data_IF_345362069229
#
_entry.id   IF_345362069229
#
_cell.length_a   1.000
_cell.length_b   1.000
_cell.length_c   1.000
_cell.angle_alpha   90.00
_cell.angle_beta   90.00
_cell.angle_gamma   90.00
#
_symmetry.space_group_name_H-M   'P 1'
#
loop_
_entity.id
_entity.type
_entity.pdbx_description
1 polymer ?
#
# COMPACT_ATOMS: atom_id res chain seq x y z
N UNK A 1 -24.96 3.75 8.87
CA UNK A 1 -23.81 3.72 9.18
C UNK A 1 -22.76 4.04 8.71
N UNK A 2 -22.74 3.16 7.43
CA UNK A 2 -21.18 3.84 6.46
C UNK A 2 -20.52 5.07 5.87
N UNK A 3 -21.81 6.01 5.58
CA UNK A 3 -21.76 7.11 5.07
C UNK A 3 -21.37 7.69 6.77
N UNK A 4 -21.70 7.68 7.56
CA UNK A 4 -20.77 8.39 8.42
C UNK A 4 -19.65 7.86 8.77
N UNK A 5 -19.42 6.79 8.50
CA UNK A 5 -17.67 6.50 8.92
C UNK A 5 -16.82 7.06 7.94
N UNK A 6 -17.63 6.82 6.90
CA UNK A 6 -16.54 7.18 5.66
C UNK A 6 -16.50 9.42 5.80
N UNK A 7 -17.29 9.78 6.03
CA UNK A 7 -17.52 11.21 5.87
C UNK A 7 -17.00 11.84 7.67
N UNK A 8 -16.64 10.74 8.49
CA UNK A 8 -15.98 11.42 9.72
C UNK A 8 -14.90 10.46 10.35
N UNK A 9 -14.70 9.42 9.11
CA UNK A 9 -13.68 8.40 9.62
C UNK A 9 -13.25 8.14 10.94
N UNK A 10 -14.78 7.89 11.38
CA UNK A 10 -14.75 7.09 12.55
C UNK A 10 -14.97 5.83 12.77
N UNK A 11 -14.05 4.94 12.90
CA UNK A 11 -13.90 3.26 12.45
C UNK A 11 -14.36 2.32 13.69
N UNK A 12 -14.71 2.72 15.04
CA UNK A 12 -14.51 2.35 16.05
C UNK A 12 -15.61 1.47 16.45
N UNK A 13 -16.90 1.67 15.63
CA UNK A 13 -18.24 0.95 15.21
C UNK A 13 -17.93 -0.10 14.59
N UNK A 14 -17.27 -0.04 13.73
CA UNK A 14 -16.93 -1.40 13.11
C UNK A 14 -16.21 -2.50 13.84
N UNK A 15 -15.86 -2.32 15.04
CA UNK A 15 -15.05 -3.55 15.72
C UNK A 15 -15.71 -5.24 15.72
N UNK A 16 -16.71 -5.32 15.48
CA UNK A 16 -17.07 -6.48 15.33
C UNK A 16 -16.91 -6.99 14.03
N UNK A 17 -17.00 -5.99 13.18
CA UNK A 17 -16.49 -6.55 11.80
C UNK A 17 -15.18 -6.68 11.38
N UNK A 18 -14.47 -6.08 11.81
CA UNK A 18 -12.50 -5.78 11.83
C UNK A 18 -12.78 -7.44 12.31
N UNK A 19 -13.33 -7.49 13.88
CA UNK A 19 -12.68 -8.56 14.40
C UNK A 19 -12.88 -10.35 13.62
N UNK A 20 -14.44 -10.09 12.88
CA UNK A 20 -14.24 -11.22 12.12
C UNK A 20 -13.79 -11.29 11.05
N UNK A 21 -13.16 -10.07 10.51
CA UNK A 21 -12.17 -9.87 9.46
C UNK A 21 -10.96 -10.50 10.01
N UNK A 22 -10.50 -10.80 11.28
CA UNK A 22 -9.32 -10.96 11.89
C UNK A 22 -8.54 -12.25 11.33
N UNK A 23 -8.83 -13.10 10.28
CA UNK A 23 -8.34 -14.02 10.08
C UNK A 23 -7.05 -13.65 8.86
N UNK A 24 -7.73 -12.16 8.42
CA UNK A 24 -7.08 -11.48 7.17
C UNK A 24 -5.90 -10.64 7.91
N UNK A 25 -6.39 -9.96 9.39
CA UNK A 25 -4.96 -9.26 10.19
C UNK A 25 -4.19 -10.33 9.99
N UNK A 26 -4.15 -11.71 10.63
CA UNK A 26 -3.15 -12.36 10.80
C UNK A 26 -1.98 -12.40 9.16
N UNK A 27 -3.01 -12.42 8.13
CA UNK A 27 -2.24 -12.13 7.07
C UNK A 27 -1.43 -10.90 6.90
N UNK A 28 -1.14 -10.19 7.45
CA UNK A 28 -0.73 -8.96 7.63
C UNK A 28 0.82 -9.29 8.10
N UNK A 29 0.80 -9.76 9.13
CA UNK A 29 1.97 -10.34 9.87
C UNK A 29 2.73 -10.94 9.22
N UNK A 30 2.24 -12.05 8.25
CA UNK A 30 2.76 -13.04 6.74
C UNK A 30 3.03 -11.89 6.08
N UNK A 31 2.66 -11.14 5.47
CA UNK A 31 2.87 -9.71 4.24
C UNK A 31 4.60 -9.23 4.92
N UNK A 32 4.59 -9.02 6.48
CA UNK A 32 6.10 -8.05 6.93
C UNK A 32 7.06 -9.27 6.80
N UNK A 33 6.92 -10.28 6.84
CA UNK A 33 8.00 -11.63 7.22
C UNK A 33 8.47 -12.40 5.68
N UNK A 34 7.31 -11.85 4.69
CA UNK A 34 7.69 -12.11 3.55
C UNK A 34 8.28 -10.91 2.64
N UNK A 35 7.69 -9.71 2.83
CA UNK A 35 8.78 -8.43 2.63
C UNK A 35 9.91 -8.33 2.91
N UNK A 36 10.48 -9.37 4.71
CA UNK A 36 11.37 -9.24 4.93
C UNK A 36 12.38 -10.43 4.04
N UNK A 37 11.82 -11.36 3.68
CA UNK A 37 12.74 -12.38 2.93
C UNK A 37 12.45 -12.01 1.98
N UNK A 38 12.07 -11.19 0.84
CA UNK A 38 11.92 -10.35 -0.02
C UNK A 38 13.17 -9.40 -0.58
N UNK A 39 13.38 -8.77 0.88
CA UNK A 39 14.37 -7.75 0.78
C UNK A 39 15.96 -8.69 1.29
N UNK A 40 15.92 -9.76 1.57
CA UNK A 40 17.05 -10.62 2.43
C UNK A 40 17.76 -11.13 0.75
N UNK A 41 16.84 -11.54 -0.03
CA UNK A 41 17.00 -12.42 -1.20
C UNK A 41 17.40 -11.04 -1.94
N UNK A 42 17.08 -9.98 -2.49
CA UNK A 42 17.56 -8.94 -3.12
C UNK A 42 18.71 -8.67 -2.70
N UNK A 43 18.88 -8.02 -1.38
CA UNK A 43 20.35 -7.93 -0.72
C UNK A 43 21.76 -8.76 -1.73
N UNK A 44 21.50 -9.97 -2.17
CA UNK A 44 22.47 -10.80 -2.07
C UNK A 44 22.37 -10.19 -4.19
N UNK A 45 21.70 -10.01 -4.49
CA UNK A 45 21.39 -10.20 -6.20
C UNK A 45 20.92 -9.06 -7.11
N UNK A 46 20.32 -8.51 -6.73
CA UNK A 46 20.20 -6.97 -7.33
C UNK A 46 19.47 -5.90 -6.54
N UNK A 47 20.07 -4.81 -7.22
CA UNK A 47 19.35 -3.31 -6.84
C UNK A 47 17.90 -3.29 -6.24
N UNK A 48 17.55 -2.92 -5.19
CA UNK A 48 16.32 -2.85 -4.64
C UNK A 48 15.49 -1.48 -4.64
N UNK A 49 14.53 -1.45 -4.51
CA UNK A 49 13.49 0.27 -3.76
C UNK A 49 12.55 -0.54 -2.72
N UNK A 50 12.36 0.05 -1.98
CA UNK A 50 11.30 -0.25 -0.93
C UNK A 50 10.47 0.90 -1.38
N UNK A 51 9.12 0.88 -1.64
CA UNK A 51 8.44 1.69 -2.27
C UNK A 51 6.95 1.90 -1.34
N UNK A 52 7.51 3.39 -0.29
CA UNK A 52 6.42 3.75 0.36
C UNK A 52 4.85 4.44 -0.46
N UNK A 53 3.57 3.53 -0.62
CA UNK A 53 3.00 4.42 -1.11
C UNK A 53 2.02 5.05 -1.15
N UNK A 54 2.13 5.72 0.35
CA UNK A 54 1.73 6.79 0.56
C UNK A 54 2.89 8.06 0.38
N UNK A 55 4.06 7.67 0.42
CA UNK A 55 5.03 9.04 0.05
C UNK A 55 4.79 8.97 -2.02
N UNK A 56 4.85 7.83 -2.43
CA UNK A 56 4.54 8.13 -3.93
C UNK A 56 2.94 8.42 -4.35
N UNK A 57 1.96 8.09 -3.40
CA UNK A 57 0.92 9.41 -4.08
C UNK A 57 0.83 10.71 -3.51
N UNK A 58 1.79 11.17 -2.27
CA UNK A 58 1.71 12.34 -2.21
C UNK A 58 2.66 13.14 -3.36
N UNK A 59 3.84 12.74 -3.65
CA UNK A 59 4.59 13.19 -4.80
C UNK A 59 5.31 11.93 -5.88
N UNK A 60 4.09 11.62 -6.64
CA UNK A 60 4.70 10.79 -8.16
C UNK A 60 5.95 10.42 -8.45
N UNK A 61 6.32 11.82 -9.05
CA UNK A 61 7.22 12.66 -9.64
C UNK A 61 8.26 12.63 -8.61
N UNK A 62 8.48 13.25 -7.39
CA UNK A 62 9.99 13.01 -6.66
C UNK A 62 10.41 11.56 -6.96
N UNK A 63 9.31 10.72 -5.88
CA UNK A 63 9.87 9.09 -5.67
C UNK A 63 9.73 8.59 -6.57
N UNK A 64 8.89 9.02 -7.51
CA UNK A 64 9.50 8.00 -9.46
C UNK A 64 10.92 8.55 -9.51
N UNK A 65 11.42 9.52 -9.76
CA UNK A 65 12.82 10.08 -9.74
C UNK A 65 13.93 9.01 -9.10
N UNK A 66 13.47 9.52 -7.64
CA UNK A 66 14.46 8.21 -7.20
C UNK A 66 14.73 7.01 -7.56
N UNK A 67 13.44 6.50 -7.56
CA UNK A 67 13.32 4.90 -8.67
C UNK A 67 13.70 4.88 -9.34
N UNK A 68 13.74 5.67 -10.47
CA UNK A 68 14.45 5.75 -11.78
C UNK A 68 15.91 5.54 -11.26
N UNK A 69 16.53 6.34 -10.71
CA UNK A 69 18.30 6.83 -10.76
C UNK A 69 18.54 5.39 -9.93
N UNK A 70 18.02 4.96 -9.12
CA UNK A 70 18.32 2.89 -8.60
C UNK A 70 18.69 2.07 -9.36
N UNK A 71 17.15 2.24 -10.56
CA UNK A 71 17.59 1.33 -11.49
C UNK A 71 17.89 1.64 -12.62
N UNK A 72 18.97 3.04 -12.71
CA UNK A 72 19.69 3.33 -14.16
C UNK A 72 18.93 3.76 -15.25
N UNK A 73 17.99 4.08 -15.30
CA UNK A 73 16.59 4.88 -16.36
C UNK A 73 16.44 5.78 -16.46
N UNK A 74 16.56 6.56 -17.41
CA UNK A 74 15.81 7.65 -17.57
C UNK A 74 14.47 7.77 -17.11
N UNK A 75 14.58 8.78 -16.31
CA UNK A 75 13.00 9.33 -15.73
C UNK A 75 12.21 9.93 -16.93
N UNK A 76 11.28 9.85 -17.54
CA UNK A 76 10.00 10.55 -18.44
C UNK A 76 8.78 11.04 -17.59
N UNK A 77 8.71 12.21 -18.47
CA UNK A 77 7.36 12.67 -17.70
C UNK A 77 6.05 11.42 -17.63
N UNK A 78 6.17 11.10 -18.78
CA UNK A 78 4.62 9.64 -19.54
C UNK A 78 4.78 8.43 -18.59
N UNK A 79 6.02 8.68 -17.32
CA UNK A 79 5.52 7.65 -16.39
C UNK A 79 4.81 7.79 -15.18
N UNK A 80 4.16 9.40 -15.11
CA UNK A 80 2.98 9.46 -14.41
C UNK A 80 1.52 9.20 -15.21
N UNK A 81 1.18 8.67 -16.10
CA UNK A 81 0.56 8.07 -16.87
C UNK A 81 0.65 7.35 -17.72
N UNK A 82 -0.30 6.49 -17.96
CA UNK A 82 -0.09 5.37 -18.93
C UNK A 82 -1.42 4.98 -19.65
N UNK A 83 -1.61 4.70 -20.69
CA UNK A 83 -3.23 4.33 -21.18
C UNK A 83 -3.45 3.38 -20.29
N UNK A 84 -4.95 3.51 -20.76
CA UNK A 84 -6.11 2.54 -19.81
C UNK A 84 -5.53 1.02 -20.41
N UNK A 85 -5.93 0.25 -19.72
CA UNK A 85 -5.45 -1.24 -20.17
C UNK A 85 -6.49 -1.92 -21.09
N UNK A 86 -7.00 -3.00 -21.83
CA UNK A 86 -7.71 -3.45 -22.89
C UNK A 86 -8.54 -4.38 -21.52
N UNK A 87 -10.03 -4.15 -21.33
CA UNK A 87 -10.38 -5.37 -20.07
C UNK A 87 -10.55 -6.86 -21.09
N UNK A 88 -9.78 -7.73 -20.38
CA UNK A 88 -9.87 -9.08 -20.52
C UNK A 88 -11.12 -9.10 -19.78
N UNK A 89 -11.64 -10.42 -20.42
CA UNK A 89 -13.36 -11.16 -19.66
C UNK A 89 -12.10 -12.16 -18.81
N UNK A 90 -12.53 -11.56 -16.97
CA UNK A 90 -12.13 -12.08 -16.16
C UNK A 90 -13.28 -13.16 -16.14
N UNK A 91 -12.77 -15.06 -16.00
CA UNK A 91 -13.67 -16.12 -15.76
C UNK A 91 -14.49 -15.90 -14.73
N UNK A 92 -15.36 -15.96 -14.77
CA UNK A 92 -16.50 -15.54 -13.38
C UNK A 92 -16.53 -16.41 -12.14
N UNK A 93 -14.99 -16.98 -12.28
CA UNK A 93 -14.36 -18.19 -11.01
C UNK A 93 -14.79 -17.21 -9.98
N UNK A 94 -13.59 -16.36 -10.07
CA UNK A 94 -12.91 -15.14 -9.03
C UNK A 94 -13.95 -14.34 -8.38
N UNK A 95 -13.35 -13.79 -6.54
CA UNK A 95 -13.95 -13.82 -6.10
C UNK A 95 -14.53 -11.65 -6.92
N UNK A 96 -15.73 -11.39 -5.99
CA UNK A 96 -16.47 -10.12 -7.03
C UNK A 96 -15.14 -8.80 -6.28
N UNK A 97 -14.47 -9.21 -5.23
CA UNK A 97 -13.65 -8.45 -5.12
C UNK A 97 -12.45 -8.13 -6.26
N UNK A 98 -11.60 -9.31 -6.17
CA UNK A 98 -10.67 -9.42 -7.59
C UNK A 98 -11.32 -8.54 -9.11
N UNK A 99 -12.47 -8.75 -9.38
CA UNK A 99 -12.89 -7.78 -10.53
C UNK A 99 -13.41 -6.69 -10.19
N UNK A 100 -13.40 -6.10 -9.13
CA UNK A 100 -13.51 -4.28 -8.48
C UNK A 100 -12.26 -3.79 -8.78
N UNK A 101 -11.18 -4.87 -8.24
CA UNK A 101 -9.67 -4.27 -8.45
C UNK A 101 -9.17 -4.56 -9.55
N UNK A 102 -9.40 -5.45 -10.41
CA UNK A 102 -9.48 -5.45 -11.96
C UNK A 102 -9.83 -4.33 -12.26
N UNK A 103 -10.98 -3.92 -12.29
CA UNK A 103 -11.55 -2.92 -12.93
C UNK A 103 -11.15 -1.85 -12.65
N UNK A 104 -10.57 -1.31 -11.80
CA UNK A 104 -10.21 -0.18 -11.26
C UNK A 104 -8.60 -0.03 -11.62
N UNK A 105 -7.96 -1.35 -12.21
CA UNK A 105 -6.74 -1.29 -12.32
C UNK A 105 -7.32 -0.73 -13.78
N UNK A 106 -7.41 -1.25 -14.39
CA UNK A 106 -7.58 -1.69 -15.95
C UNK A 106 -7.93 -0.05 -16.61
N UNK A 107 -9.13 0.60 -15.78
CA UNK A 107 -9.59 1.89 -15.60
C UNK A 107 -8.54 2.71 -15.22
N UNK A 108 -7.64 2.96 -14.33
CA UNK A 108 -6.48 3.65 -13.92
C UNK A 108 -5.58 4.36 -15.22
N UNK A 109 -5.51 5.55 -15.21
CA UNK A 109 -4.07 6.23 -16.22
C UNK A 109 -3.47 7.06 -15.34
N UNK A 110 -3.30 6.95 -14.47
CA UNK A 110 -2.33 7.88 -13.28
C UNK A 110 -2.39 7.18 -11.76
N UNK A 111 -1.54 7.89 -10.95
CA UNK A 111 -1.51 7.51 -9.79
C UNK A 111 -2.54 8.46 -9.22
N UNK A 112 -3.54 7.20 -8.47
CA UNK A 112 -4.69 8.79 -7.86
C UNK A 112 -3.39 9.29 -6.44
N UNK A 113 -3.65 10.38 -6.32
CA UNK A 113 -3.48 11.37 -5.09
C UNK A 113 -4.30 11.13 -3.59
N UNK A 114 -3.19 11.47 -2.84
CA UNK A 114 -3.93 11.05 -1.25
C UNK A 114 -5.37 11.60 -1.10
N UNK A 115 -6.28 11.12 -1.09
CA UNK A 115 -7.67 11.82 -0.71
C UNK A 115 -7.66 11.98 1.73
N UNK A 116 -7.35 13.34 1.38
CA UNK A 116 -7.40 14.09 2.89
C UNK A 116 -6.91 13.27 3.91
N UNK A 117 -6.83 14.34 4.87
CA UNK A 117 -5.82 13.32 6.12
C UNK A 117 -5.66 11.93 6.14
N UNK A 118 -4.93 10.92 6.96
CA UNK A 118 -5.22 9.68 7.44
C UNK A 118 -6.10 10.29 8.51
N UNK A 119 -6.97 9.43 8.49
CA UNK A 119 -7.67 9.29 9.98
C UNK A 119 -6.73 8.91 11.15
N UNK A 120 -6.94 10.09 12.25
CA UNK A 120 -6.39 9.58 13.34
C UNK A 120 -6.34 7.70 14.33
N UNK A 121 -5.93 7.32 14.76
CA UNK A 121 -5.48 6.00 15.11
C UNK A 121 -6.30 5.54 16.47
N UNK A 122 -6.62 6.67 16.93
CA UNK A 122 -7.57 7.05 17.95
C UNK A 122 -9.30 6.57 18.11
N UNK A 123 -9.61 6.82 16.25
CA UNK A 123 -11.06 6.54 15.98
C UNK A 123 -11.19 5.09 14.94
N UNK A 124 -10.05 4.25 15.48
CA UNK A 124 -9.52 2.62 15.45
C UNK A 124 -10.11 2.25 16.52
N UNK A 125 -10.60 1.08 16.44
CA UNK A 125 -10.97 -0.15 17.54
C UNK A 125 -9.75 -0.20 18.23
N UNK A 126 -9.67 -0.51 20.13
CA UNK A 126 -8.93 -0.86 20.65
C UNK A 126 -7.53 -1.59 20.20
N UNK A 127 -7.89 -2.99 20.24
CA UNK A 127 -7.25 -4.07 19.33
C UNK A 127 -6.50 -4.09 17.96
N UNK A 128 -6.91 -3.17 17.18
CA UNK A 128 -6.23 -2.27 15.90
C UNK A 128 -5.28 -0.86 16.00
N UNK A 129 -5.25 -0.89 17.46
CA UNK A 129 -4.44 0.78 17.97
C UNK A 129 -3.27 -0.49 18.78
N UNK A 130 -3.97 -1.83 19.52
CA UNK A 130 -2.49 -1.69 20.07
C UNK A 130 -1.67 -2.96 18.99
N UNK A 131 -2.21 -3.84 17.83
CA UNK A 131 -1.70 -3.98 16.74
C UNK A 131 -1.07 -2.96 16.04
N UNK A 132 -1.27 -1.38 15.82
CA UNK A 132 -0.62 -0.68 14.85
C UNK A 132 0.82 -0.57 16.24
N UNK A 133 0.38 -0.10 17.07
CA UNK A 133 1.82 0.68 18.39
C UNK A 133 2.70 -1.16 18.40
N UNK A 134 2.19 -1.86 18.21
CA UNK A 134 2.64 -3.12 18.90
C UNK A 134 3.48 -4.07 18.33
N UNK A 135 3.15 -4.07 17.16
CA UNK A 135 3.37 -4.77 15.91
C UNK A 135 4.03 -4.07 14.45
N UNK A 136 2.63 -3.48 13.99
CA UNK A 136 2.86 -3.04 12.56
C UNK A 136 4.46 -1.71 12.70
N UNK A 137 4.11 -0.65 13.40
CA UNK A 137 4.80 0.35 13.33
C UNK A 137 6.23 -0.55 13.32
N UNK A 138 6.07 -0.74 14.64
CA UNK A 138 8.22 -0.69 14.60
C UNK A 138 8.67 -2.04 13.58
N UNK A 139 7.97 -2.67 13.00
CA UNK A 139 8.26 -3.16 11.23
C UNK A 139 8.40 -2.51 10.72
N UNK A 140 7.32 -1.96 10.12
CA UNK A 140 7.76 0.11 9.29
C UNK A 140 8.76 0.34 9.57
N UNK A 141 8.74 0.93 10.92
CA UNK A 141 10.41 1.29 11.11
C UNK A 141 11.48 0.97 11.03
N UNK A 142 11.20 -0.56 11.09
CA UNK A 142 12.42 -1.61 10.89
C UNK A 142 12.60 -1.39 9.76
N UNK A 143 11.67 -1.63 8.51
CA UNK A 143 11.97 -1.86 7.10
C UNK A 143 12.12 -0.47 6.38
N UNK A 144 11.58 0.29 6.44
CA UNK A 144 11.95 2.13 6.64
C UNK A 144 13.45 2.28 6.58
N UNK A 145 13.92 1.74 7.04
CA UNK A 145 15.59 1.47 7.27
C UNK A 145 16.22 1.11 5.58
N UNK A 146 15.90 0.42 5.75
CA UNK A 146 16.19 -0.34 4.29
C UNK A 146 15.76 0.14 2.79
N UNK A 147 14.67 0.85 3.03
CA UNK A 147 14.34 1.95 2.16
C UNK A 147 14.60 3.59 1.64
N UNK A 148 16.24 3.43 2.46
CA UNK A 148 17.03 4.64 3.16
C UNK A 148 18.34 4.14 2.44
N UNK A 149 18.57 3.30 1.57
CA UNK A 149 19.62 3.49 0.47
C UNK A 149 19.33 4.78 -0.37
N UNK A 150 18.62 5.25 -0.47
CA UNK A 150 18.80 6.95 -0.95
C UNK A 150 19.49 8.13 0.58
N UNK A 151 21.59 7.94 0.46
CA UNK A 151 21.82 8.68 1.22
C UNK A 151 22.67 9.32 0.45
N UNK A 152 22.65 10.55 -0.09
CA UNK A 152 23.56 11.45 -0.82
C UNK A 152 24.83 10.88 -1.34
#
# INVERSE_FOLDING_TARGET
MINYATNHQDYRHFEDLIKGIGKRVSTNEFGWNQLKEEIDYCKKKKDFAILDTEELRKNPEKTLKKITKIWKFKFKKNILTWKKGEFYEISKKNRETDLIWYESLMNSNQIIPTRGPMPNLNLFPAHIQKYVKTIAMPKYNQLKKYGELIRT
#
